data_IF_398223443842
#
_entry.id   IF_398223443842
#
_cell.length_a   1.000
_cell.length_b   1.000
_cell.length_c   1.000
_cell.angle_alpha   90.00
_cell.angle_beta   90.00
_cell.angle_gamma   90.00
#
_symmetry.space_group_name_H-M   'P 1'
#
loop_
_entity.id
_entity.type
_entity.pdbx_description
1 polymer ?
#
# COMPACT_ATOMS: atom_id res chain seq x y z
N UNK A 1 6.85 7.27 -13.88
CA UNK A 1 6.60 7.15 -12.44
C UNK A 1 8.04 6.89 -11.53
N UNK A 2 7.69 7.73 -10.34
CA UNK A 2 8.96 7.78 -9.64
C UNK A 2 8.65 7.04 -8.44
N UNK A 3 9.14 6.35 -7.66
CA UNK A 3 9.47 5.25 -6.38
C UNK A 3 10.26 6.49 -5.74
N UNK A 4 9.84 7.41 -4.67
CA UNK A 4 10.61 7.90 -3.58
C UNK A 4 10.83 7.22 -2.13
N UNK A 5 11.76 7.46 -1.74
CA UNK A 5 12.52 7.20 -0.50
C UNK A 5 12.55 8.16 0.71
N UNK A 6 11.99 8.02 1.94
CA UNK A 6 11.81 8.99 2.95
C UNK A 6 12.78 8.36 4.12
N UNK A 7 14.18 8.88 3.40
CA UNK A 7 15.33 8.85 4.23
C UNK A 7 16.39 9.73 3.57
N UNK A 8 16.46 11.04 4.34
CA UNK A 8 17.61 11.70 4.10
C UNK A 8 19.31 11.65 4.47
N UNK A 9 20.22 11.71 3.36
CA UNK A 9 20.98 11.86 4.32
C UNK A 9 22.37 12.79 3.52
N UNK A 10 22.36 14.21 3.83
CA UNK A 10 23.10 15.04 3.10
C UNK A 10 22.88 16.34 3.62
N UNK A 11 24.07 16.98 4.30
CA UNK A 11 23.73 18.40 5.13
C UNK A 11 23.31 19.03 4.28
N UNK A 12 22.35 20.35 4.64
CA UNK A 12 22.20 21.57 5.51
C UNK A 12 21.11 22.09 5.20
N UNK A 13 20.27 22.83 6.11
CA UNK A 13 19.17 23.42 6.46
C UNK A 13 17.59 22.66 6.56
N UNK A 14 17.28 22.43 7.73
CA UNK A 14 16.42 21.85 8.35
C UNK A 14 15.37 21.77 7.78
N UNK A 15 14.50 21.29 7.08
CA UNK A 15 13.36 21.19 6.89
C UNK A 15 12.85 19.63 6.51
N UNK A 16 11.69 18.93 6.87
CA UNK A 16 11.74 17.60 6.46
C UNK A 16 11.69 16.91 7.45
N UNK A 17 11.90 16.21 8.65
CA UNK A 17 10.97 15.30 9.36
C UNK A 17 10.31 14.62 8.51
N UNK A 18 9.92 13.44 8.72
CA UNK A 18 9.51 11.98 8.55
C UNK A 18 7.86 12.87 8.65
N UNK A 19 7.07 12.75 7.83
CA UNK A 19 5.48 13.51 7.39
C UNK A 19 4.75 12.45 8.63
N UNK A 20 5.06 12.99 10.08
CA UNK A 20 4.42 12.07 11.25
C UNK A 20 2.78 12.98 11.36
N UNK A 21 1.91 12.13 12.08
CA UNK A 21 0.78 12.43 12.07
C UNK A 21 0.77 13.85 12.39
N UNK A 22 1.40 14.66 13.15
CA UNK A 22 1.24 15.87 13.49
C UNK A 22 1.81 16.79 12.30
N UNK A 23 2.22 16.77 11.26
CA UNK A 23 2.30 17.02 9.92
C UNK A 23 1.58 16.88 9.04
N UNK A 24 0.71 15.81 9.04
CA UNK A 24 -0.49 15.23 8.19
C UNK A 24 -1.65 16.19 8.73
N UNK A 25 -1.96 16.22 9.82
CA UNK A 25 -3.02 17.23 10.26
C UNK A 25 -2.13 18.13 10.15
N UNK A 26 -1.73 18.93 10.58
CA UNK A 26 -1.18 20.54 10.17
C UNK A 26 -1.29 20.77 8.86
N UNK A 27 -0.96 19.98 7.85
CA UNK A 27 -1.14 20.13 6.49
C UNK A 27 -3.03 20.22 6.32
N UNK A 28 -3.93 19.00 6.49
CA UNK A 28 -4.71 19.01 6.41
C UNK A 28 -5.51 20.44 7.14
N UNK A 29 -5.38 20.88 8.00
CA UNK A 29 -5.60 22.04 9.34
C UNK A 29 -5.31 23.31 7.89
N UNK A 30 -4.00 23.42 7.04
CA UNK A 30 -3.56 23.92 6.38
C UNK A 30 -4.60 24.49 4.87
N UNK A 31 -4.52 23.05 4.51
CA UNK A 31 -5.62 23.04 3.44
C UNK A 31 -6.64 23.92 3.71
N UNK A 32 -7.27 23.15 4.89
CA UNK A 32 -8.58 23.77 5.57
C UNK A 32 -8.80 25.36 5.79
N UNK A 33 -7.99 25.49 6.68
CA UNK A 33 -7.56 27.37 6.21
C UNK A 33 -7.30 27.75 5.32
N UNK A 34 -7.07 27.34 4.10
CA UNK A 34 -6.77 28.25 3.22
C UNK A 34 -8.03 28.16 2.18
N UNK A 35 -9.03 27.59 2.23
CA UNK A 35 -10.49 27.40 1.81
C UNK A 35 -10.37 26.44 0.92
N UNK A 36 -9.42 25.27 0.93
CA UNK A 36 -9.69 23.78 0.43
C UNK A 36 -10.64 22.55 0.47
N UNK A 37 -11.52 23.43 1.83
CA UNK A 37 -13.01 22.10 2.13
C UNK A 37 -13.75 22.64 0.53
N UNK A 38 -13.96 23.59 0.37
CA UNK A 38 -14.88 23.53 -1.07
C UNK A 38 -14.39 22.72 -2.21
N UNK A 39 -13.20 22.71 -2.10
CA UNK A 39 -11.81 21.50 -3.20
C UNK A 39 -12.01 20.40 -2.99
N UNK A 40 -11.75 20.11 -1.86
CA UNK A 40 -11.36 18.60 -1.42
C UNK A 40 -12.74 17.72 -1.99
N UNK A 41 -12.55 16.31 -2.54
CA UNK A 41 -13.11 15.36 -2.67
C UNK A 41 -14.58 15.68 -3.52
N UNK A 42 -14.54 17.03 -4.26
CA UNK A 42 -15.62 17.44 -5.18
C UNK A 42 -16.22 15.94 -5.67
N UNK A 43 -15.09 15.53 -6.49
CA UNK A 43 -16.11 14.21 -7.40
C UNK A 43 -16.58 13.32 -6.78
N UNK A 44 -16.97 13.23 -5.38
CA UNK A 44 -17.60 12.37 -4.39
C UNK A 44 -18.73 13.98 -3.62
N UNK A 45 -19.06 14.52 -4.15
CA UNK A 45 -19.61 15.69 -3.23
C UNK A 45 -19.53 15.67 -1.82
N UNK A 46 -17.66 15.62 -1.91
CA UNK A 46 -17.21 16.19 -0.25
C UNK A 46 -17.25 14.99 0.21
N UNK A 47 -18.03 13.71 0.19
CA UNK A 47 -17.42 12.68 1.13
C UNK A 47 -16.44 11.57 0.89
N UNK A 48 -16.33 11.28 1.60
CA UNK A 48 -14.93 9.86 1.86
C UNK A 48 -15.20 9.43 0.47
N UNK A 49 -13.82 8.83 0.05
CA UNK A 49 -13.65 7.95 -1.10
C UNK A 49 -14.13 6.75 -0.99
N UNK A 50 -15.13 6.59 -1.87
CA UNK A 50 -16.00 4.95 -1.43
C UNK A 50 -16.29 4.21 -2.84
N UNK A 51 -15.99 2.96 -3.18
CA UNK A 51 -16.83 2.73 -4.96
C UNK A 51 -17.84 1.96 -4.21
N UNK A 52 -18.73 2.06 -3.41
CA UNK A 52 -20.24 2.00 -3.94
C UNK A 52 -20.74 3.16 -4.04
N UNK A 53 -20.01 4.20 -4.00
CA UNK A 53 -20.68 5.80 -4.27
C UNK A 53 -19.74 6.15 -5.65
N UNK A 54 -18.65 6.05 -5.67
CA UNK A 54 -17.77 6.31 -6.84
C UNK A 54 -17.00 4.99 -7.35
N UNK A 55 -17.00 4.40 -8.53
CA UNK A 55 -16.23 3.19 -9.05
C UNK A 55 -15.47 3.96 -9.80
N UNK A 56 -15.43 5.29 -10.22
CA UNK A 56 -14.07 5.85 -11.35
C UNK A 56 -14.29 6.95 -11.48
N UNK A 57 -12.95 7.87 -11.43
CA UNK A 57 -12.80 9.11 -12.13
C UNK A 57 -11.79 9.36 -13.31
N UNK A 58 -12.08 9.97 -14.03
CA UNK A 58 -11.80 10.43 -15.32
C UNK A 58 -11.44 11.73 -15.08
N UNK A 59 -10.05 12.18 -15.03
CA UNK A 59 -9.12 13.67 -15.58
C UNK A 59 -8.38 13.32 -16.94
N UNK A 60 -8.79 14.02 -17.77
CA UNK A 60 -8.60 14.05 -19.19
C UNK A 60 -8.45 12.66 -19.65
N UNK A 61 -7.34 12.36 -19.97
CA UNK A 61 -6.88 10.84 -21.14
C UNK A 61 -6.33 9.87 -19.38
N UNK A 62 -6.81 10.24 -18.17
CA UNK A 62 -6.57 9.44 -17.55
C UNK A 62 -7.65 8.46 -16.81
N UNK A 63 -8.28 7.85 -17.08
CA UNK A 63 -8.96 6.94 -15.68
C UNK A 63 -8.46 6.57 -14.86
N UNK A 64 -9.34 6.84 -13.19
CA UNK A 64 -8.39 6.16 -12.35
C UNK A 64 -9.74 5.19 -11.58
N UNK A 65 -10.00 3.72 -11.74
CA UNK A 65 -10.64 2.91 -11.25
C UNK A 65 -10.69 2.33 -9.86
N UNK A 66 -11.77 2.90 -8.93
CA UNK A 66 -11.49 2.30 -7.54
C UNK A 66 -11.50 1.43 -7.26
N UNK A 67 -11.05 0.61 -6.38
CA UNK A 67 -10.58 -1.20 -6.03
C UNK A 67 -11.16 -1.52 -4.41
N UNK A 68 -11.17 -0.02 -3.65
CA UNK A 68 -10.95 -0.03 -1.79
C UNK A 68 -11.21 1.34 -1.49
N UNK A 69 -11.84 1.80 -0.59
CA UNK A 69 -12.66 1.31 0.24
C UNK A 69 -13.98 1.15 0.23
N UNK A 70 -14.70 0.53 0.21
CA UNK A 70 -16.22 0.13 0.72
C UNK A 70 -16.73 0.86 1.44
N UNK A 71 -18.20 0.87 1.38
CA UNK A 71 -18.83 2.15 3.00
C UNK A 71 -19.06 0.94 4.23
N UNK A 72 -18.61 -0.73 3.86
CA UNK A 72 -18.28 -1.36 5.01
C UNK A 72 -17.07 -1.42 5.67
N UNK A 73 -15.93 -1.03 5.33
CA UNK A 73 -14.71 -0.88 5.69
C UNK A 73 -14.48 0.52 5.95
N UNK A 74 -15.14 1.57 5.65
CA UNK A 74 -15.29 2.60 6.29
C UNK A 74 -16.53 2.66 7.22
N UNK A 75 -17.21 2.09 7.77
CA UNK A 75 -18.09 2.30 8.68
C UNK A 75 -17.33 1.07 10.14
N UNK A 76 -17.08 0.34 9.68
CA UNK A 76 -15.80 -0.22 10.59
C UNK A 76 -14.77 0.30 11.14
N UNK A 77 -14.33 1.40 10.43
CA UNK A 77 -13.02 1.97 10.59
C UNK A 77 -13.80 3.44 11.69
N UNK A 78 -14.90 3.60 11.51
CA UNK A 78 -15.82 4.74 12.05
C UNK A 78 -16.40 3.83 13.47
N UNK A 79 -16.36 2.56 13.72
CA UNK A 79 -17.07 2.07 14.20
C UNK A 79 -15.73 1.87 15.87
N UNK A 80 -14.89 1.18 14.91
CA UNK A 80 -13.25 1.02 15.60
C UNK A 80 -13.15 2.88 16.82
N UNK A 81 -13.21 3.78 16.24
CA UNK A 81 -12.87 5.10 17.07
C UNK A 81 -14.25 4.90 17.68
N UNK A 82 -15.33 4.91 17.87
CA UNK A 82 -16.33 5.54 18.12
C UNK A 82 -16.67 4.76 19.53
N UNK A 83 -16.16 3.22 19.54
CA UNK A 83 -15.92 2.39 20.93
C UNK A 83 -14.57 2.86 21.39
N UNK A 84 -13.78 3.47 20.98
CA UNK A 84 -12.60 3.78 22.26
C UNK A 84 -12.71 5.36 22.17
N UNK A 85 -13.95 6.01 21.93
CA UNK A 85 -14.19 6.99 22.39
C UNK A 85 -15.25 6.56 23.57
N UNK A 86 -15.92 5.93 23.42
CA UNK A 86 -16.96 5.36 24.30
C UNK A 86 -16.03 4.81 25.96
N UNK A 87 -14.76 4.04 25.22
CA UNK A 87 -14.41 3.13 26.47
C UNK A 87 -13.16 4.94 27.15
N UNK A 88 -13.24 5.32 26.85
CA UNK A 88 -12.58 6.56 27.31
C UNK A 88 -13.36 7.36 28.31
N UNK A 89 -14.84 7.57 28.11
CA UNK A 89 -15.50 7.58 29.07
C UNK A 89 -16.13 9.16 28.62
N UNK A 90 -15.39 9.65 27.84
CA UNK A 90 -15.75 11.48 27.54
C UNK A 90 -16.94 11.56 27.06
N UNK A 91 -17.38 12.17 27.34
CA UNK A 91 -19.26 12.98 27.06
C UNK A 91 -18.95 14.26 26.03
N UNK A 92 -18.69 13.88 24.61
CA UNK A 92 -18.82 15.24 23.65
C UNK A 92 -19.74 14.52 22.67
N UNK A 93 -20.41 15.53 22.09
CA UNK A 93 -21.23 15.24 20.84
C UNK A 93 -19.73 15.48 19.83
N UNK A 94 -20.26 14.27 18.97
CA UNK A 94 -18.92 14.54 17.68
C UNK A 94 -19.89 15.28 16.54
N UNK A 95 -18.49 16.51 16.17
CA UNK A 95 -18.93 17.53 15.51
C UNK A 95 -17.73 17.28 14.41
N UNK A 96 -18.09 17.85 13.15
CA UNK A 96 -17.10 17.88 12.00
C UNK A 96 -16.14 18.85 12.61
N UNK A 97 -15.68 19.71 13.76
CA UNK A 97 -14.83 20.30 13.59
C UNK A 97 -13.22 19.72 13.79
N UNK A 98 -12.41 20.76 12.99
CA UNK A 98 -10.68 20.37 12.71
C UNK A 98 -10.12 19.49 13.99
N UNK A 99 -10.67 19.52 15.44
CA UNK A 99 -9.75 19.36 16.15
C UNK A 99 -9.91 17.54 16.58
N UNK A 100 -11.58 17.11 15.75
CA UNK A 100 -12.08 15.78 15.75
C UNK A 100 -10.96 15.23 15.06
N UNK A 101 -10.71 15.62 13.42
CA UNK A 101 -9.79 14.70 12.56
C UNK A 101 -8.49 14.21 13.11
N UNK A 102 -8.06 15.64 13.77
CA UNK A 102 -6.63 15.49 13.62
C UNK A 102 -6.46 13.87 15.30
N UNK A 103 -7.72 14.56 16.16
CA UNK A 103 -7.33 13.44 17.08
C UNK A 103 -7.88 11.93 16.74
N UNK A 104 -8.32 11.74 15.46
CA UNK A 104 -8.87 10.37 14.56
C UNK A 104 -7.57 10.12 14.18
N UNK A 105 -6.84 10.99 13.31
CA UNK A 105 -5.90 10.55 12.74
C UNK A 105 -4.98 10.14 13.95
N UNK A 106 -4.29 11.11 15.00
CA UNK A 106 -3.53 10.58 15.62
C UNK A 106 -3.81 9.37 16.45
N UNK A 107 -5.21 9.18 16.89
CA UNK A 107 -5.20 7.47 17.25
C UNK A 107 -5.08 6.77 16.29
N UNK A 108 -5.45 6.60 15.16
CA UNK A 108 -5.45 5.53 14.04
C UNK A 108 -3.96 5.20 14.03
N UNK A 109 -2.82 5.70 13.94
CA UNK A 109 -1.85 6.05 14.05
C UNK A 109 -0.97 5.68 15.00
N UNK A 110 -1.49 5.88 15.82
CA UNK A 110 -1.15 5.43 17.60
C UNK A 110 -1.46 3.40 17.79
N UNK A 111 -3.19 3.16 17.31
CA UNK A 111 -4.07 2.14 17.66
C UNK A 111 -3.09 0.91 16.71
N UNK A 112 -2.95 1.67 15.45
CA UNK A 112 -2.48 1.09 14.65
C UNK A 112 -1.44 -0.20 14.58
N UNK A 113 -0.24 0.08 14.73
CA UNK A 113 0.92 -0.42 15.74
C UNK A 113 0.71 -1.37 17.18
N UNK A 114 -0.94 -0.93 17.53
CA UNK A 114 -1.08 -1.68 18.57
C UNK A 114 -1.62 -3.09 18.91
N UNK A 115 -2.77 -2.99 17.36
CA UNK A 115 -3.92 -3.65 17.41
C UNK A 115 -2.68 -4.39 16.28
N UNK A 116 -1.69 -4.06 15.67
CA UNK A 116 -0.78 -4.38 14.85
C UNK A 116 0.36 -5.21 15.64
N UNK A 117 0.08 -5.89 16.47
CA UNK A 117 1.02 -6.28 17.55
C UNK A 117 1.55 -7.56 16.98
N UNK A 118 2.51 -7.57 15.64
CA UNK A 118 3.03 -8.53 15.23
C UNK A 118 3.62 -9.24 16.59
N UNK A 119 3.54 -10.12 17.42
CA UNK A 119 4.45 -11.25 17.62
C UNK A 119 5.27 -11.41 16.38
N UNK A 120 6.44 -10.73 16.60
CA UNK A 120 7.60 -11.30 15.39
C UNK A 120 7.32 -12.44 14.98
N UNK A 121 6.98 -13.45 14.47
CA UNK A 121 6.55 -14.32 13.97
C UNK A 121 7.63 -15.18 14.16
N UNK A 122 8.03 -15.87 15.45
CA UNK A 122 9.46 -15.78 15.67
C UNK A 122 9.98 -17.42 14.60
N UNK A 123 9.06 -17.26 13.67
CA UNK A 123 9.72 -18.08 12.54
C UNK A 123 10.61 -17.00 11.48
N UNK A 124 11.60 -16.49 12.24
CA UNK A 124 13.02 -15.89 10.87
C UNK A 124 13.48 -17.34 10.67
N UNK A 125 12.69 -18.57 9.57
CA UNK A 125 13.06 -19.40 9.12
C UNK A 125 14.28 -18.56 8.18
N UNK A 126 15.45 -19.49 8.35
CA UNK A 126 16.89 -19.17 7.45
C UNK A 126 16.61 -19.46 6.22
N UNK A 127 15.79 -19.99 5.87
CA UNK A 127 15.05 -20.39 4.52
C UNK A 127 15.76 -19.21 3.22
N UNK A 128 16.39 -20.24 2.22
CA UNK A 128 16.55 -19.32 1.09
C UNK A 128 15.10 -19.02 0.47
N UNK A 129 15.01 -17.86 -0.53
CA UNK A 129 14.03 -17.89 -1.05
C UNK A 129 13.57 -18.83 -2.26
N UNK A 130 14.45 -20.18 -2.54
CA UNK A 130 14.17 -20.86 -3.61
C UNK A 130 13.71 -22.49 -2.89
N UNK A 131 14.42 -22.15 -1.50
CA UNK A 131 13.13 -23.57 -0.35
C UNK A 131 12.36 -22.71 -0.56
N UNK A 132 11.88 -21.63 -0.15
CA UNK A 132 10.21 -21.03 -0.06
C UNK A 132 9.67 -20.85 -0.89
N UNK A 133 10.45 -21.02 -2.34
CA UNK A 133 9.13 -20.70 -3.68
C UNK A 133 8.75 -22.26 -3.65
N UNK A 134 9.21 -23.50 -3.18
CA UNK A 134 8.82 -25.11 -3.25
C UNK A 134 8.35 -25.89 -1.77
N UNK A 135 8.17 -24.30 -0.64
CA UNK A 135 7.66 -24.28 0.32
C UNK A 135 5.82 -24.71 0.24
N UNK A 136 4.83 -25.06 1.08
CA UNK A 136 3.53 -24.27 1.16
C UNK A 136 3.56 -23.19 1.97
N UNK A 137 3.26 -22.27 1.62
CA UNK A 137 3.33 -20.46 2.41
C UNK A 137 1.45 -21.03 3.24
N UNK A 138 2.12 -20.62 4.51
CA UNK A 138 0.42 -20.45 5.32
C UNK A 138 0.88 -19.46 5.92
N UNK A 139 -0.41 -18.61 5.89
CA UNK A 139 -0.80 -16.83 6.11
C UNK A 139 -1.93 -16.81 7.04
N UNK A 140 -1.36 -15.14 7.50
CA UNK A 140 -3.05 -14.88 8.57
C UNK A 140 -3.27 -13.90 7.08
N UNK A 141 -4.61 -14.09 7.24
CA UNK A 141 -5.29 -12.34 6.57
C UNK A 141 -5.39 -11.19 7.10
N UNK A 142 -4.56 -10.22 7.07
CA UNK A 142 -5.09 -8.58 7.53
C UNK A 142 -6.79 -8.79 7.43
N UNK A 143 -6.47 -8.11 8.64
CA UNK A 143 -7.91 -7.26 9.28
C UNK A 143 -8.17 -6.35 10.36
N UNK A 144 -7.16 -5.68 10.35
CA UNK A 144 -6.72 -4.48 10.56
C UNK A 144 -8.12 -3.46 10.06
N UNK A 145 -8.63 -2.49 11.15
CA UNK A 145 -9.46 -1.37 10.74
C UNK A 145 -8.97 -0.65 9.70
N UNK A 146 -7.95 0.04 10.10
CA UNK A 146 -6.97 1.26 8.80
C UNK A 146 -6.60 0.63 7.46
N UNK A 147 -6.35 -0.67 7.49
CA UNK A 147 -5.66 -1.09 6.45
C UNK A 147 -7.39 -1.29 5.11
N UNK A 148 -7.99 -2.18 6.15
CA UNK A 148 -9.02 -2.29 5.53
C UNK A 148 -9.96 -0.75 4.47
N UNK A 149 -10.00 0.41 5.12
CA UNK A 149 -10.25 1.70 5.30
C UNK A 149 -9.26 2.28 3.85
N UNK A 150 -7.79 1.51 3.38
CA UNK A 150 -7.06 2.08 2.84
C UNK A 150 -7.57 2.15 1.23
N UNK A 151 -7.30 3.34 0.53
CA UNK A 151 -7.57 3.51 -0.94
C UNK A 151 -6.80 3.16 -1.72
N UNK A 152 -7.20 1.80 -2.64
CA UNK A 152 -6.60 1.12 -3.75
C UNK A 152 -7.17 1.47 -5.38
N UNK A 153 -6.53 1.35 -6.35
CA UNK A 153 -7.11 1.59 -7.61
C UNK A 153 -6.53 1.24 -8.68
N UNK A 154 -6.95 1.36 -9.88
CA UNK A 154 -6.21 1.13 -11.05
C UNK A 154 -6.08 2.42 -12.00
N UNK A 155 -4.80 2.85 -12.37
CA UNK A 155 -4.68 4.03 -13.35
C UNK A 155 -4.29 3.74 -14.51
N UNK A 156 -5.46 3.87 -15.77
CA UNK A 156 -5.03 3.81 -16.98
C UNK A 156 -4.69 4.98 -17.87
N UNK A 157 -4.05 4.80 -18.20
CA UNK A 157 -3.56 6.23 -19.41
C UNK A 157 -3.08 5.73 -20.67
N UNK A 158 -3.62 5.63 -21.78
CA UNK A 158 -3.59 5.22 -23.03
C UNK A 158 -4.00 3.93 -22.89
N UNK A 159 -2.59 3.23 -23.35
CA UNK A 159 -2.50 1.32 -23.14
C UNK A 159 -1.59 1.05 -22.07
N UNK A 160 -1.39 1.73 -20.99
CA UNK A 160 -0.73 1.22 -20.10
C UNK A 160 -1.76 1.30 -18.52
N UNK A 161 -2.27 0.30 -18.19
CA UNK A 161 -2.39 0.07 -16.86
C UNK A 161 -1.54 -0.32 -15.44
N UNK A 162 -1.58 0.72 -14.67
CA UNK A 162 -1.22 0.54 -13.13
C UNK A 162 -1.77 0.32 -12.25
N UNK A 163 -1.63 -0.23 -11.31
CA UNK A 163 -1.75 -1.12 -10.09
C UNK A 163 -1.40 -0.28 -8.82
N UNK A 164 -2.28 0.07 -7.81
CA UNK A 164 -1.94 0.60 -6.66
C UNK A 164 -2.38 0.04 -5.81
N UNK A 165 -2.12 -1.25 -4.81
CA UNK A 165 -2.57 -1.65 -3.81
C UNK A 165 -3.02 -1.25 -2.87
N UNK A 166 -2.07 -0.20 -2.04
CA UNK A 166 -2.29 0.39 -1.02
C UNK A 166 -1.81 -0.47 0.46
N UNK A 167 -2.76 -0.29 1.42
CA UNK A 167 -2.62 -1.54 2.14
C UNK A 167 -3.94 -1.93 2.20
N UNK A 168 -4.80 -2.32 1.29
CA UNK A 168 -5.95 -2.25 1.52
C UNK A 168 -6.19 -3.87 1.10
N UNK A 169 -6.99 -4.33 1.91
CA UNK A 169 -7.84 -6.01 1.92
C UNK A 169 -7.83 -6.80 0.64
N UNK A 170 -7.07 -7.84 0.90
CA UNK A 170 -6.66 -7.94 -0.41
C UNK A 170 -8.18 -8.97 -1.52
N UNK A 171 -9.27 -9.37 -0.31
CA UNK A 171 -10.21 -10.10 -1.00
C UNK A 171 -11.26 -8.80 -1.69
N UNK A 172 -10.89 -7.15 -0.83
CA UNK A 172 -12.19 -6.39 -1.72
C UNK A 172 -11.42 -5.94 -3.03
N UNK A 173 -10.28 -6.43 -3.12
CA UNK A 173 -9.16 -5.67 -4.45
C UNK A 173 -9.86 -6.79 -5.34
N UNK A 174 -9.73 -8.05 -5.18
CA UNK A 174 -10.09 -9.23 -6.32
C UNK A 174 -11.33 -9.52 -6.52
N UNK A 175 -12.32 -8.67 -5.82
CA UNK A 175 -13.67 -8.65 -6.12
C UNK A 175 -14.08 -6.96 -6.36
N UNK A 176 -13.70 -5.98 -6.60
CA UNK A 176 -13.97 -5.34 -7.27
C UNK A 176 -12.70 -5.43 -9.18
N UNK A 177 -11.88 -6.34 -9.00
CA UNK A 177 -11.32 -6.38 -10.23
C UNK A 177 -11.91 -7.23 -11.16
N UNK A 178 -12.77 -8.42 -9.99
CA UNK A 178 -13.79 -9.61 -11.18
C UNK A 178 -14.78 -8.61 -11.43
N UNK A 179 -15.06 -7.60 -10.71
CA UNK A 179 -16.29 -6.28 -11.16
C UNK A 179 -15.84 -5.89 -12.61
N UNK A 180 -14.88 -5.75 -12.79
CA UNK A 180 -14.31 -4.54 -13.45
C UNK A 180 -13.78 -5.48 -14.72
N UNK A 181 -14.03 -7.10 -14.87
CA UNK A 181 -13.34 -7.93 -15.47
C UNK A 181 -12.30 -7.92 -15.88
N UNK A 182 -11.42 -7.44 -14.66
CA UNK A 182 -9.83 -6.91 -14.70
C UNK A 182 -8.65 -8.23 -14.33
N UNK A 183 -9.55 -9.62 -14.17
CA UNK A 183 -9.32 -11.01 -13.23
C UNK A 183 -8.15 -11.18 -14.21
N UNK A 184 -7.68 -10.97 -15.60
CA UNK A 184 -6.65 -11.53 -16.35
C UNK A 184 -6.23 -10.76 -17.42
N UNK A 185 -5.96 -9.07 -16.88
CA UNK A 185 -5.25 -8.26 -16.84
C UNK A 185 -3.94 -8.02 -17.16
N UNK A 186 -3.35 -7.86 -18.05
CA UNK A 186 -1.66 -7.66 -17.77
C UNK A 186 -1.67 -6.04 -17.23
N UNK A 187 -1.05 -5.95 -16.00
CA UNK A 187 -0.09 -4.29 -15.58
C UNK A 187 0.89 -4.48 -15.71
N UNK A 188 1.29 -3.14 -16.27
CA UNK A 188 2.44 -2.42 -16.83
C UNK A 188 3.12 -2.35 -15.35
N UNK A 189 2.30 -2.07 -14.25
CA UNK A 189 3.28 -1.66 -12.86
C UNK A 189 1.56 -1.98 -11.71
N UNK A 190 2.55 -2.60 -10.72
CA UNK A 190 1.92 -2.90 -9.77
C UNK A 190 3.01 -2.27 -8.55
N UNK A 191 2.14 -1.79 -8.40
CA UNK A 191 3.14 -1.39 -6.54
C UNK A 191 2.37 -2.18 -5.33
N UNK A 192 3.26 -2.93 -5.21
CA UNK A 192 2.66 -4.18 -4.03
C UNK A 192 2.11 -3.55 -2.68
N UNK A 193 1.78 -4.49 -1.94
CA UNK A 193 0.63 -3.85 -0.83
C UNK A 193 0.95 -3.69 0.04
N UNK A 194 1.37 -3.02 1.01
CA UNK A 194 1.93 -3.17 2.58
C UNK A 194 2.99 -3.17 2.88
N UNK A 195 4.01 -2.69 1.56
CA UNK A 195 5.07 -2.92 1.45
C UNK A 195 6.05 -4.11 1.73
N UNK A 196 5.30 -5.08 1.30
CA UNK A 196 4.99 -6.31 0.94
C UNK A 196 5.00 -7.36 2.04
N UNK A 197 3.74 -7.22 2.80
CA UNK A 197 3.22 -7.74 3.64
C UNK A 197 2.71 -9.04 3.00
N UNK A 198 3.01 -10.13 3.65
CA UNK A 198 2.19 -11.64 3.35
C UNK A 198 0.71 -11.69 3.75
N UNK A 199 0.30 -11.16 4.58
CA UNK A 199 -1.05 -10.68 4.89
C UNK A 199 -1.54 -10.41 3.70
N UNK A 200 -1.69 -9.28 2.68
CA UNK A 200 -2.05 -8.90 2.13
C UNK A 200 -1.54 -8.61 0.61
N UNK A 201 -0.71 -9.97 0.41
CA UNK A 201 0.45 -10.29 -0.97
C UNK A 201 0.47 -11.67 -1.41
N UNK A 202 -1.03 -11.96 -1.72
CA UNK A 202 -1.14 -13.73 -1.97
C UNK A 202 -1.77 -14.25 -2.72
N UNK A 203 -3.00 -14.07 -2.73
CA UNK A 203 -4.34 -14.21 -3.61
C UNK A 203 -3.96 -13.49 -5.18
N UNK A 204 -3.96 -12.28 -5.20
CA UNK A 204 -3.58 -11.43 -6.19
C UNK A 204 -2.52 -11.54 -7.18
N UNK A 205 -2.04 -11.97 -6.82
CA UNK A 205 -0.25 -12.56 -7.14
C UNK A 205 -0.45 -13.66 -7.62
N UNK A 206 -0.96 -14.86 -7.75
CA UNK A 206 -1.49 -15.87 -8.40
C UNK A 206 -2.87 -15.69 -9.63
N UNK A 207 -3.41 -14.29 -9.45
CA UNK A 207 -4.09 -13.80 -10.83
C UNK A 207 -3.57 -13.39 -11.32
N UNK A 208 -3.22 -12.14 -11.45
CA UNK A 208 -2.79 -11.39 -11.69
C UNK A 208 -1.38 -11.68 -12.87
N UNK A 209 -1.08 -11.05 -13.99
CA UNK A 209 -0.10 -10.69 -14.72
C UNK A 209 0.48 -9.32 -14.56
N UNK A 210 2.05 -9.43 -14.16
CA UNK A 210 2.81 -7.95 -13.95
C UNK A 210 3.75 -7.67 -14.65
N UNK A 211 3.90 -6.68 -15.59
CA UNK A 211 5.53 -6.33 -16.06
C UNK A 211 6.74 -6.21 -15.11
N UNK A 212 6.19 -5.31 -14.05
CA UNK A 212 6.75 -4.28 -13.12
C UNK A 212 6.68 -4.22 -11.47
N UNK A 213 7.10 -4.84 -10.51
CA UNK A 213 7.01 -4.91 -9.27
C UNK A 213 7.26 -3.80 -8.16
N UNK A 214 6.57 -2.33 -7.54
CA UNK A 214 7.25 -1.42 -7.00
C UNK A 214 7.20 -2.09 -5.40
N UNK A 215 8.45 -2.07 -4.94
CA UNK A 215 8.35 -2.84 -3.23
C UNK A 215 9.49 -1.16 -3.04
N UNK A 216 8.30 -0.67 -2.00
CA UNK A 216 8.49 0.43 -1.29
C UNK A 216 8.90 0.44 -0.10
N UNK A 217 9.94 0.22 0.84
CA UNK A 217 10.33 -0.14 2.39
C UNK A 217 11.66 -0.23 2.31
N UNK A 218 12.22 0.21 3.77
CA UNK A 218 13.24 0.42 3.97
C UNK A 218 13.64 -0.60 5.16
N UNK A 219 12.05 -1.65 5.46
CA UNK A 219 12.68 -2.88 6.05
C UNK A 219 13.01 -3.15 7.35
N UNK A 220 13.12 -1.71 8.63
CA UNK A 220 13.14 -1.60 9.72
C UNK A 220 12.25 -2.02 10.56
N UNK A 221 11.37 -1.49 10.17
CA UNK A 221 9.83 -1.87 11.12
C UNK A 221 9.12 -3.00 11.53
N UNK A 222 9.31 -4.17 10.04
CA UNK A 222 8.60 -5.08 9.65
C UNK A 222 9.14 -6.11 9.22
N UNK A 223 10.26 -6.33 8.68
CA UNK A 223 11.31 -6.69 8.31
C UNK A 223 10.65 -7.33 6.43
N UNK A 224 10.01 -6.28 6.21
CA UNK A 224 9.61 -6.30 4.81
C UNK A 224 10.11 -5.80 3.33
N UNK A 225 9.94 -6.46 2.61
CA UNK A 225 9.11 -7.32 1.96
C UNK A 225 9.33 -8.71 2.59
N UNK A 226 7.95 -9.45 2.86
CA UNK A 226 8.18 -10.85 3.20
C UNK A 226 8.85 -11.85 2.16
N UNK A 227 9.89 -12.72 2.45
CA UNK A 227 10.37 -13.66 1.19
C UNK A 227 9.18 -14.46 0.48
N UNK A 228 8.41 -14.81 1.21
CA UNK A 228 7.21 -15.77 1.05
C UNK A 228 6.02 -14.48 0.03
N UNK A 229 6.04 -13.24 -0.26
CA UNK A 229 5.74 -12.27 -1.26
C UNK A 229 7.12 -12.65 -2.33
N UNK A 230 8.09 -12.45 -2.01
CA UNK A 230 8.81 -12.53 -3.22
C UNK A 230 8.87 -13.84 -3.64
N UNK A 231 8.62 -15.10 -3.22
CA UNK A 231 9.11 -16.20 -3.63
C UNK A 231 7.89 -16.51 -4.08
N UNK A 232 6.48 -16.04 -4.30
CA UNK A 232 4.95 -15.86 -4.69
C UNK A 232 5.53 -15.42 -6.09
N UNK A 233 5.57 -13.87 -6.02
CA UNK A 233 5.59 -13.12 -6.97
C UNK A 233 6.61 -14.17 -8.24
N UNK A 234 7.72 -14.65 -8.12
CA UNK A 234 8.61 -15.22 -8.88
C UNK A 234 7.87 -16.75 -9.34
N UNK A 235 7.29 -17.42 -8.42
CA UNK A 235 6.78 -18.68 -8.61
C UNK A 235 5.71 -18.48 -9.96
N UNK A 236 4.30 -17.69 -9.79
CA UNK A 236 3.47 -17.54 -10.17
C UNK A 236 3.38 -16.87 -11.34
N UNK A 237 4.02 -15.83 -11.30
CA UNK A 237 4.23 -14.67 -12.39
C UNK A 237 5.78 -15.58 -13.34
N UNK A 238 5.06 -16.31 -14.32
CA UNK A 238 5.99 -16.98 -15.28
C UNK A 238 6.82 -16.22 -16.52
N UNK A 239 6.51 -15.11 -16.75
CA UNK A 239 6.61 -14.09 -17.34
C UNK A 239 7.94 -12.88 -17.19
N UNK A 240 8.78 -12.75 -18.54
CA UNK A 240 9.57 -11.31 -18.15
C UNK A 240 9.16 -10.35 -17.47
N UNK A 241 9.79 -10.36 -16.42
CA UNK A 241 9.30 -9.36 -15.32
C UNK A 241 10.42 -8.23 -14.26
N UNK A 242 10.12 -7.33 -13.51
CA UNK A 242 11.15 -6.62 -13.22
C UNK A 242 11.29 -6.28 -11.57
N UNK A 243 11.56 -6.57 -10.70
CA UNK A 243 11.17 -5.67 -9.28
C UNK A 243 12.46 -4.67 -9.03
N UNK A 244 11.57 -3.48 -8.83
CA UNK A 244 12.11 -2.28 -8.19
C UNK A 244 12.25 -2.26 -6.64
N UNK A 245 13.01 -1.89 -6.03
CA UNK A 245 13.56 -1.83 -4.71
C UNK A 245 13.72 -0.45 -4.79
N UNK A 246 13.50 0.20 -3.90
CA UNK A 246 13.62 1.74 -3.43
C UNK A 246 14.78 1.87 -2.87
N UNK A 247 14.94 1.15 -1.80
CA UNK A 247 16.12 0.78 -0.27
C UNK A 247 16.75 -0.46 -0.74
N UNK A 248 17.81 -0.44 -0.72
CA UNK A 248 18.93 -1.91 -0.88
C UNK A 248 18.80 -2.91 0.47
N UNK A 249 17.95 -4.00 0.54
CA UNK A 249 17.69 -4.84 1.03
C UNK A 249 18.90 -6.26 1.38
N UNK A 250 18.44 -6.68 2.52
CA UNK A 250 19.74 -8.28 2.49
C UNK A 250 18.89 -9.50 1.60
N UNK A 251 18.15 -9.11 1.46
CA UNK A 251 17.07 -10.34 -0.08
C UNK A 251 17.17 -9.71 -1.29
N UNK A 252 17.66 -8.44 -1.47
CA UNK A 252 18.25 -7.76 -2.87
C UNK A 252 19.37 -8.58 -2.95
N UNK A 253 20.52 -8.72 -1.90
CA UNK A 253 21.81 -9.56 -2.56
C UNK A 253 21.29 -11.01 -2.78
N UNK A 254 20.60 -11.41 -1.85
CA UNK A 254 20.16 -12.96 -2.08
C UNK A 254 18.94 -13.19 -3.62
N UNK A 255 18.57 -12.33 -4.35
CA UNK A 255 17.83 -12.13 -5.28
C UNK A 255 18.69 -11.71 -6.28
N UNK A 256 19.87 -11.25 -6.49
CA UNK A 256 20.93 -11.28 -7.19
C UNK A 256 21.92 -12.36 -7.82
N UNK A 257 21.21 -13.19 -7.85
CA UNK A 257 21.61 -14.91 -8.45
C UNK A 257 21.34 -15.22 -9.76
N UNK A 258 22.23 -14.60 -10.60
CA UNK A 258 22.13 -15.39 -11.87
C UNK A 258 20.74 -16.50 -12.81
N UNK A 259 21.81 -17.58 -11.72
CA UNK A 259 20.77 -18.92 -11.70
C UNK A 259 19.50 -18.37 -11.35
N UNK A 260 18.83 -17.81 -10.65
CA UNK A 260 17.51 -17.75 -10.09
C UNK A 260 16.67 -16.42 -10.88
N UNK A 261 17.31 -15.53 -11.35
CA UNK A 261 17.08 -14.66 -12.47
C UNK A 261 16.98 -14.94 -14.03
N UNK A 262 17.60 -15.89 -14.34
CA UNK A 262 17.61 -16.63 -15.18
C UNK A 262 16.36 -17.73 -15.03
N UNK A 263 16.20 -18.59 -14.42
CA UNK A 263 15.03 -19.54 -14.17
C UNK A 263 13.69 -19.04 -13.70
N UNK A 264 13.47 -17.63 -13.39
CA UNK A 264 12.31 -17.40 -13.43
C UNK A 264 12.12 -16.21 -13.67
N UNK A 265 13.33 -15.87 -14.88
CA UNK A 265 12.88 -14.69 -15.82
C UNK A 265 12.55 -13.17 -15.11
N UNK A 266 13.65 -13.14 -14.52
CA UNK A 266 13.42 -11.71 -13.34
C UNK A 266 14.83 -10.80 -13.49
N UNK A 267 14.68 -9.75 -13.50
CA UNK A 267 15.24 -8.69 -13.43
C UNK A 267 15.52 -7.91 -11.97
N UNK A 268 16.71 -7.09 -11.44
CA UNK A 268 16.41 -6.17 -10.40
C UNK A 268 16.99 -4.67 -10.91
N UNK A 269 16.07 -3.37 -10.00
CA UNK A 269 16.72 -2.58 -9.96
C UNK A 269 16.47 -2.08 -8.47
N UNK A 270 17.94 -1.92 -8.07
CA UNK A 270 17.87 -1.69 -6.35
C UNK A 270 18.44 0.04 -5.92
N UNK A 271 17.67 1.02 -5.50
CA UNK A 271 17.93 2.41 -5.57
C UNK A 271 18.73 2.57 -4.50
N UNK A 272 19.09 3.06 -4.24
CA UNK A 272 19.97 3.66 -2.68
C UNK A 272 19.81 4.40 -1.49
N UNK A 273 18.35 4.17 -1.40
CA UNK A 273 17.80 4.85 -0.29
C UNK A 273 17.57 6.29 0.19
N UNK A 274 18.46 6.81 -1.15
CA UNK A 274 18.99 8.62 -0.84
C UNK A 274 18.18 9.04 -1.94
N UNK A 275 17.95 8.84 -3.31
CA UNK A 275 17.67 9.55 -4.15
C UNK A 275 16.29 8.40 -5.01
N UNK A 276 15.18 9.12 -5.91
CA UNK A 276 13.99 8.52 -6.07
C UNK A 276 14.42 7.92 -7.09
N UNK A 277 14.16 6.40 -7.28
CA UNK A 277 13.90 5.61 -8.28
C UNK A 277 13.04 5.90 -10.01
N UNK A 278 13.35 5.80 -10.85
CA UNK A 278 12.62 6.46 -11.99
C UNK A 278 12.42 5.23 -12.74
N UNK A 279 10.96 5.07 -13.59
CA UNK A 279 10.41 4.31 -13.69
C UNK A 279 9.89 4.51 -15.43
N UNK A 280 10.52 3.93 -16.00
CA UNK A 280 10.06 3.74 -17.71
C UNK A 280 9.35 3.00 -17.86
N UNK A 281 7.67 3.54 -18.68
CA UNK A 281 6.75 3.02 -18.73
C UNK A 281 6.10 2.82 -20.27
N UNK A 282 7.41 1.96 -21.05
CA UNK A 282 7.10 2.16 -22.32
C UNK A 282 5.87 0.93 -23.05
#
# INVERSE_FOLDING_TARGET
MILSNSDNNGSKSNEFEEISCEQGSTFAGFLYGLGYEERWNTSCNHKAINIDDISNVILNDITINLLSPNTEKLNRLADTWNNKLEDMKFDFQISDEEIFDDAFEMYIKKVKPIIEGENKDISYSNDSIEEIINKKITRKIDTSESNGASISFVIEYKDKKLLFLGDAHEQLILDSLKKYNEMDSVFDIVKVSHHGSIKNNFNWIKKLQTKRYLISTDGKQHNHPSKEVIATILKENKKEKILYFNYPLEICDELKCDKLMDKYKYSLVVGNGKTSVVIEVN
#
